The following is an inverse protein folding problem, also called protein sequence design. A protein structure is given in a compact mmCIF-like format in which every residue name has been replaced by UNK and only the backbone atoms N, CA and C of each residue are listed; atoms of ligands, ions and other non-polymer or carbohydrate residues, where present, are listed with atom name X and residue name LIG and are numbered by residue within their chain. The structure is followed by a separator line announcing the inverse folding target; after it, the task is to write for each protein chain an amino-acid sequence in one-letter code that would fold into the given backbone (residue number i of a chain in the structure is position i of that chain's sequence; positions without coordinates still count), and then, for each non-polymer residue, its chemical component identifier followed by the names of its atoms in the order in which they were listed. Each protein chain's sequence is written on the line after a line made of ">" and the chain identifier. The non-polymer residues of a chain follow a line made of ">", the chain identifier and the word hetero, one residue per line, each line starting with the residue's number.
data_IF_798676478588
#
_entry.id   IF_798676478588
#
_cell.length_a   1.000
_cell.length_b   1.000
_cell.length_c   1.000
_cell.angle_alpha   90.00
_cell.angle_beta   90.00
_cell.angle_gamma   90.00
#
_symmetry.space_group_name_H-M   'P 1'
#
loop_
_entity.id
_entity.type
_entity.pdbx_description
1 polymer ?
#
# COMPACT_ATOMS: atom_id res chain seq x y z
N UNK A 1 7.74 8.36 -4.29
CA UNK A 1 8.44 7.58 -4.56
C UNK A 1 9.43 5.99 -4.21
N UNK A 2 10.37 6.70 -3.51
CA UNK A 2 11.52 5.76 -3.41
C UNK A 2 10.88 5.17 -2.05
N UNK A 3 10.37 4.41 -1.53
CA UNK A 3 9.87 3.71 -0.45
C UNK A 3 9.17 2.65 -0.98
N UNK A 4 8.03 2.27 -1.79
CA UNK A 4 7.63 1.16 -2.73
C UNK A 4 8.98 0.70 -3.21
N UNK A 5 9.69 1.39 -4.07
CA UNK A 5 10.95 0.77 -4.38
C UNK A 5 12.03 -0.21 -3.87
N UNK A 6 11.96 -0.18 -2.70
CA UNK A 6 12.87 -0.19 -1.38
C UNK A 6 12.04 -1.41 -0.39
N UNK A 7 10.86 -1.89 -0.90
CA UNK A 7 10.16 -2.74 -0.09
C UNK A 7 9.54 -2.59 1.20
N UNK A 8 9.77 -0.90 1.38
CA UNK A 8 9.19 -0.97 2.25
C UNK A 8 7.42 -0.43 2.18
N UNK A 9 6.70 -1.26 2.49
CA UNK A 9 5.40 -1.69 2.23
C UNK A 9 4.52 -1.37 3.34
N UNK A 10 4.85 -1.00 4.66
CA UNK A 10 4.12 -0.61 5.69
C UNK A 10 4.04 -1.74 6.56
N UNK A 11 2.45 -1.47 7.12
CA UNK A 11 2.39 -2.74 7.94
C UNK A 11 1.68 -3.67 7.03
N UNK A 12 2.30 -3.92 5.85
CA UNK A 12 1.53 -5.10 5.08
C UNK A 12 1.94 -6.32 5.90
N UNK A 13 0.90 -7.78 6.13
CA UNK A 13 1.19 -8.88 6.49
C UNK A 13 2.33 -9.70 4.91
N UNK A 14 2.74 -10.23 5.40
CA UNK A 14 3.79 -11.23 5.09
C UNK A 14 3.18 -11.79 3.34
N UNK A 15 1.83 -11.93 3.73
CA UNK A 15 1.28 -12.47 2.16
C UNK A 15 1.47 -11.28 1.35
N UNK A 16 0.89 -9.79 1.72
CA UNK A 16 0.91 -8.92 1.03
C UNK A 16 2.18 -8.35 0.26
N UNK A 17 3.09 -8.92 1.03
CA UNK A 17 4.69 -8.65 1.02
C UNK A 17 5.08 -8.86 -0.29
N UNK A 18 4.96 -10.69 -0.06
CA UNK A 18 4.90 -11.38 -1.11
C UNK A 18 4.62 -10.92 -2.56
N UNK A 19 3.22 -10.86 -2.53
CA UNK A 19 2.17 -10.49 -3.60
C UNK A 19 2.94 -9.32 -4.15
N UNK A 20 3.73 -8.02 -3.26
CA UNK A 20 4.38 -6.57 -4.13
C UNK A 20 5.71 -7.41 -4.25
N UNK A 21 6.42 -7.95 -3.98
CA UNK A 21 7.14 -8.61 -4.38
C UNK A 21 7.56 -9.24 -6.27
N UNK A 22 6.19 -10.18 -5.82
CA UNK A 22 6.10 -10.84 -6.88
C UNK A 22 5.30 -9.52 -8.00
N UNK A 23 4.65 -9.01 -7.75
CA UNK A 23 4.04 -8.00 -8.79
C UNK A 23 5.16 -6.63 -8.84
N UNK A 24 6.23 -6.55 -8.44
CA UNK A 24 7.70 -5.93 -8.60
C UNK A 24 8.37 -6.65 -9.63
N UNK A 25 8.15 -7.95 -9.90
CA UNK A 25 8.99 -8.59 -10.79
C UNK A 25 8.05 -9.32 -12.42
N UNK A 26 7.01 -9.12 -11.98
CA UNK A 26 6.12 -9.68 -12.78
C UNK A 26 5.20 -8.65 -13.65
N UNK A 27 4.75 -7.63 -12.93
CA UNK A 27 3.88 -6.89 -13.62
C UNK A 27 2.68 -6.83 -13.16
N UNK A 28 2.40 -6.49 -11.38
CA UNK A 28 0.83 -6.96 -10.83
C UNK A 28 1.13 -5.41 -10.29
N UNK A 29 -0.25 -5.40 -9.54
CA UNK A 29 -1.00 -4.32 -8.98
C UNK A 29 0.02 -4.23 -7.77
N UNK A 30 0.22 -3.40 -6.85
CA UNK A 30 0.84 -3.33 -5.79
C UNK A 30 -0.01 -2.99 -4.80
N UNK A 31 -0.21 -3.42 -3.77
CA UNK A 31 -0.77 -2.72 -2.26
C UNK A 31 0.01 -2.75 -1.05
N UNK A 32 0.21 -1.27 -0.60
CA UNK A 32 0.83 -0.82 0.30
C UNK A 32 -0.75 -0.43 1.88
N UNK A 33 0.16 -0.82 2.96
CA UNK A 33 -1.18 -0.47 4.12
C UNK A 33 0.05 0.17 5.59
N UNK A 34 -0.46 1.64 5.34
CA UNK A 34 0.03 2.98 6.28
C UNK A 34 -0.86 2.26 7.66
N UNK A 35 -0.29 2.25 9.02
CA UNK A 35 -1.24 2.82 10.19
C UNK A 35 -0.52 4.62 10.19
N UNK A 36 -2.04 5.32 10.64
CA UNK A 36 -1.66 6.60 10.84
C UNK A 36 -1.62 6.67 11.77
N UNK A 37 -0.97 7.10 12.95
CA UNK A 37 -1.05 8.12 14.54
C UNK A 37 -2.62 8.79 14.73
N UNK A 38 -3.31 8.44 15.51
CA UNK A 38 -5.12 8.56 16.09
C UNK A 38 -4.64 10.58 16.13
N UNK A 39 -3.35 10.94 16.07
CA UNK A 39 -3.59 12.41 16.17
C UNK A 39 -3.47 12.90 15.18
N UNK A 40 -2.76 12.53 14.09
CA UNK A 40 -3.66 12.49 12.78
C UNK A 40 -4.76 12.94 11.76
N UNK A 41 -4.88 11.38 12.56
CA UNK A 41 -6.47 11.02 11.69
C UNK A 41 -7.31 9.94 13.11
N UNK A 42 -8.26 11.45 13.59
CA UNK A 42 -8.75 10.46 14.47
C UNK A 42 -9.93 9.28 14.39
N UNK A 43 -10.52 9.54 13.15
CA UNK A 43 -11.48 8.86 12.74
C UNK A 43 -11.18 7.10 11.97
N UNK A 44 -9.83 7.49 11.21
CA UNK A 44 -8.83 6.42 10.80
C UNK A 44 -8.09 6.22 11.24
N UNK A 45 -7.33 4.49 11.59
CA UNK A 45 -6.37 3.91 12.16
C UNK A 45 -5.66 3.41 10.53
N UNK A 46 -5.64 3.73 9.32
CA UNK A 46 -5.12 3.20 8.58
C UNK A 46 -5.42 3.45 7.30
N UNK A 47 -4.56 3.48 6.46
CA UNK A 47 -4.58 3.88 4.77
C UNK A 47 -3.97 2.97 4.08
N UNK A 48 -4.77 2.66 2.68
CA UNK A 48 -4.42 1.81 1.72
C UNK A 48 -3.81 2.48 0.71
N UNK A 49 -3.00 1.78 -0.31
CA UNK A 49 -2.28 2.35 -1.20
C UNK A 49 -2.04 1.48 -2.47
N UNK A 50 -2.87 1.90 -3.32
CA UNK A 50 -3.15 0.97 -4.52
C UNK A 50 -2.27 1.41 -5.23
N UNK A 51 -1.30 0.81 -5.97
CA UNK A 51 -0.80 1.10 -7.33
C UNK A 51 -1.21 0.26 -8.30
N UNK A 52 -1.36 0.65 -9.75
CA UNK A 52 -2.09 -0.01 -10.73
C UNK A 52 -0.75 -0.82 -11.25
N UNK A 53 -0.71 -2.02 -12.11
CA UNK A 53 0.14 -2.70 -12.69
C UNK A 53 1.39 -1.56 -13.61
N UNK A 54 0.57 -0.93 -14.32
CA UNK A 54 1.43 -0.10 -15.31
C UNK A 54 1.83 1.01 -14.32
N UNK A 55 1.80 1.48 -13.18
CA UNK A 55 2.31 2.08 -12.15
C UNK A 55 1.43 4.07 -13.12
N UNK A 56 0.87 3.68 -13.49
CA UNK A 56 0.08 4.97 -14.10
C UNK A 56 -0.72 5.68 -13.18
N UNK A 57 -1.52 4.83 -12.14
CA UNK A 57 -2.21 5.24 -11.37
C UNK A 57 -1.86 4.89 -9.80
N UNK A 58 -1.88 6.21 -9.00
CA UNK A 58 -1.74 5.36 -7.54
C UNK A 58 -2.87 6.19 -6.68
N UNK A 59 -4.25 4.83 -6.12
CA UNK A 59 -4.96 5.14 -5.73
C UNK A 59 -5.21 4.84 -3.84
N UNK A 60 -5.11 6.07 -2.78
CA UNK A 60 -5.03 6.37 -1.31
C UNK A 60 -6.39 6.22 -1.10
N UNK A 61 -7.07 5.20 -0.21
CA UNK A 61 -8.39 5.09 0.30
C UNK A 61 -8.09 4.73 1.95
N UNK A 62 -9.21 4.97 2.50
CA UNK A 62 -9.15 4.19 3.97
C UNK A 62 -10.19 3.50 3.79
N UNK A 63 -9.75 2.01 4.59
CA UNK A 63 -10.67 0.91 4.79
C UNK A 63 -12.35 1.09 4.87
N UNK A 64 -12.72 2.31 5.72
CA UNK A 64 -13.97 2.88 5.98
C UNK A 64 -14.38 3.78 3.83
N UNK A 65 -13.81 3.54 3.26
CA UNK A 65 -13.81 4.00 1.61
C UNK A 65 -14.67 2.93 0.92
N UNK A 66 -14.17 1.39 1.31
CA UNK A 66 -14.49 0.56 0.72
C UNK A 66 -15.63 -0.03 0.88
#
# INVERSE_FOLDING_TARGET
>A
MARHLRGDWGDCCEQDQDSNETALQGGGRLFSVYIIPPQLFPMESKIWIITEADRSYTTVLFPSEY
#
